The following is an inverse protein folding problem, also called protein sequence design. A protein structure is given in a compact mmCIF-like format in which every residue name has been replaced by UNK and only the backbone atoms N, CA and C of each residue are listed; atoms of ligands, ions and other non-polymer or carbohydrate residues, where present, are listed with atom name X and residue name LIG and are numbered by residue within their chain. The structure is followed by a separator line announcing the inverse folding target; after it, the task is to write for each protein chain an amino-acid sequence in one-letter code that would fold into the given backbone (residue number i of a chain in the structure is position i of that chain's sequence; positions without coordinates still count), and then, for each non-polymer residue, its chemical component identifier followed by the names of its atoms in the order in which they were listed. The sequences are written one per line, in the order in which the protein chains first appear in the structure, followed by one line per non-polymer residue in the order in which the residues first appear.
data_IF_077077622691
#
_entry.id   IF_077077622691
#
_cell.length_a   1.000
_cell.length_b   1.000
_cell.length_c   1.000
_cell.angle_alpha   90.00
_cell.angle_beta   90.00
_cell.angle_gamma   90.00
#
_symmetry.space_group_name_H-M   'P 1'
#
loop_
_entity.id
_entity.type
_entity.pdbx_description
1 polymer ?
#
# COMPACT_ATOMS: atom_id res chain seq x y z
N UNK A 1 -7.46 -24.51 41.75
CA UNK A 1 -8.56 -23.52 41.30
C UNK A 1 -9.89 -23.12 40.93
N UNK A 2 -10.60 -22.88 42.09
CA UNK A 2 -11.97 -22.94 41.40
C UNK A 2 -12.11 -22.17 39.73
N UNK A 3 -12.38 -22.15 38.83
CA UNK A 3 -12.58 -21.49 37.38
C UNK A 3 -13.89 -21.08 37.34
N UNK A 4 -15.08 -21.15 38.33
CA UNK A 4 -16.52 -20.86 37.91
C UNK A 4 -16.15 -19.46 38.18
N UNK A 5 -16.35 -18.47 37.36
CA UNK A 5 -17.67 -16.99 37.80
C UNK A 5 -18.35 -16.86 38.47
N UNK A 6 -18.72 -18.03 38.70
CA UNK A 6 -20.19 -17.91 39.66
C UNK A 6 -20.20 -17.68 41.43
N UNK A 7 -20.96 -17.22 42.38
CA UNK A 7 -21.20 -16.95 43.46
C UNK A 7 -21.27 -18.22 43.49
N UNK A 8 -21.07 -18.83 45.39
CA UNK A 8 -20.69 -20.33 45.55
C UNK A 8 -22.57 -20.26 46.19
N UNK A 9 -23.17 -20.01 46.05
CA UNK A 9 -24.93 -19.98 46.52
C UNK A 9 -25.21 -20.05 44.97
N UNK A 10 -24.57 -19.97 43.99
CA UNK A 10 -25.40 -20.30 42.78
C UNK A 10 -26.64 -21.24 42.26
N UNK A 11 -27.92 -21.25 41.90
CA UNK A 11 -28.19 -22.40 41.30
C UNK A 11 -28.20 -23.34 40.67
N UNK A 12 -28.60 -24.68 40.25
CA UNK A 12 -28.41 -25.79 39.26
C UNK A 12 -28.76 -25.25 38.19
N UNK A 13 -29.99 -24.32 38.12
CA UNK A 13 -30.28 -23.78 36.61
C UNK A 13 -29.07 -22.52 35.87
N UNK A 14 -28.36 -21.58 37.10
CA UNK A 14 -27.53 -20.86 37.05
C UNK A 14 -26.20 -21.52 36.50
N UNK A 15 -25.85 -22.74 37.33
CA UNK A 15 -24.62 -23.33 36.87
C UNK A 15 -24.80 -23.79 35.45
N UNK A 16 -26.18 -24.54 35.38
CA UNK A 16 -26.03 -25.26 33.67
C UNK A 16 -26.35 -24.32 32.66
N UNK A 17 -26.54 -23.37 33.10
CA UNK A 17 -26.54 -21.95 31.94
C UNK A 17 -25.14 -21.22 31.67
N UNK A 18 -24.73 -20.96 32.82
CA UNK A 18 -22.80 -20.99 32.53
C UNK A 18 -22.26 -21.42 31.94
N UNK A 19 -22.46 -23.01 32.12
CA UNK A 19 -21.34 -24.10 30.88
C UNK A 19 -22.23 -24.32 29.75
N UNK A 20 -23.52 -23.93 29.40
CA UNK A 20 -23.98 -24.16 27.84
C UNK A 20 -23.87 -23.04 27.31
N UNK A 21 -23.28 -21.30 28.11
CA UNK A 21 -22.71 -20.47 27.27
C UNK A 21 -21.60 -20.05 27.10
N UNK A 22 -20.82 -21.12 28.00
CA UNK A 22 -19.48 -21.04 28.41
C UNK A 22 -18.65 -21.32 26.69
N UNK A 23 -18.98 -22.14 26.23
CA UNK A 23 -18.55 -22.16 24.65
C UNK A 23 -18.73 -20.87 23.73
N UNK A 24 -19.44 -20.09 23.42
CA UNK A 24 -19.46 -18.77 23.27
C UNK A 24 -18.23 -17.93 23.22
N UNK A 25 -18.08 -17.90 24.69
CA UNK A 25 -16.65 -17.11 24.77
C UNK A 25 -15.01 -17.78 24.16
N UNK A 26 -15.06 -19.01 23.59
CA UNK A 26 -14.11 -20.04 23.08
C UNK A 26 -13.86 -19.86 21.26
N UNK A 27 -14.75 -19.09 20.56
CA UNK A 27 -14.60 -18.51 19.53
C UNK A 27 -13.54 -17.72 19.48
N UNK A 28 -12.69 -18.42 17.98
CA UNK A 28 -11.52 -17.44 18.24
C UNK A 28 -11.42 -16.26 17.74
N UNK A 29 -10.59 -15.24 18.11
CA UNK A 29 -10.71 -13.95 17.38
C UNK A 29 -9.93 -13.31 16.88
N UNK A 30 -8.42 -13.94 16.03
CA UNK A 30 -7.57 -13.70 15.23
C UNK A 30 -7.06 -12.24 14.56
N UNK A 31 -8.04 -11.07 15.38
CA UNK A 31 -7.91 -9.95 15.00
C UNK A 31 -6.21 -9.51 14.62
N UNK A 32 -5.56 -9.90 15.52
CA UNK A 32 -4.25 -9.46 15.73
C UNK A 32 -3.49 -10.10 14.45
N UNK A 33 -4.07 -11.55 14.18
CA UNK A 33 -3.20 -11.75 13.06
C UNK A 33 -3.79 -11.27 11.25
N UNK A 34 -5.20 -10.79 11.67
CA UNK A 34 -5.53 -9.98 10.54
C UNK A 34 -4.95 -8.65 10.35
N UNK A 35 -4.13 -7.79 11.32
CA UNK A 35 -3.71 -7.10 10.80
C UNK A 35 -2.21 -7.01 10.07
N UNK A 36 -1.72 -8.16 10.61
CA UNK A 36 -0.18 -8.66 10.26
C UNK A 36 0.09 -8.85 8.57
N UNK A 37 0.58 -8.40 8.18
CA UNK A 37 0.98 -8.54 6.48
C UNK A 37 1.17 -10.00 6.39
N UNK A 38 1.97 -10.84 7.20
CA UNK A 38 2.80 -11.83 7.20
C UNK A 38 1.52 -13.12 7.71
N UNK A 39 0.53 -13.06 8.43
CA UNK A 39 -0.20 -13.47 9.02
C UNK A 39 -1.49 -13.70 8.80
N UNK A 40 -1.82 -12.88 8.12
CA UNK A 40 -3.08 -12.62 7.47
C UNK A 40 -3.79 -13.52 6.32
N UNK A 41 -4.54 -14.06 6.12
CA UNK A 41 -4.79 -14.67 4.69
C UNK A 41 -5.19 -14.03 3.50
N UNK A 42 -4.42 -15.14 2.46
CA UNK A 42 -3.78 -13.86 1.35
C UNK A 42 -5.52 -13.68 0.91
N UNK A 43 -6.65 -14.04 0.89
CA UNK A 43 -8.11 -13.72 0.35
C UNK A 43 -8.69 -12.02 1.45
N UNK A 44 -7.57 -11.87 2.22
CA UNK A 44 -7.74 -10.48 3.20
C UNK A 44 -7.09 -9.48 3.22
N UNK A 45 -6.23 -10.02 2.50
CA UNK A 45 -4.79 -8.86 1.78
C UNK A 45 -5.25 -7.89 1.19
N UNK A 46 -6.25 -7.49 0.36
CA UNK A 46 -6.50 -6.27 -0.42
C UNK A 46 -7.50 -5.38 0.35
N UNK A 47 -8.17 -5.96 1.75
CA UNK A 47 -9.02 -5.11 2.59
C UNK A 47 -7.63 -4.86 3.69
N UNK A 48 -6.67 -5.54 4.07
CA UNK A 48 -5.59 -4.99 4.48
C UNK A 48 -4.74 -3.82 3.61
N UNK A 49 -4.67 -3.97 3.18
CA UNK A 49 -3.94 -3.02 1.73
C UNK A 49 -4.54 -1.58 2.20
N UNK A 50 -5.94 -1.89 1.76
CA UNK A 50 -6.97 -0.93 1.71
C UNK A 50 -6.94 0.08 3.31
N UNK A 51 -6.29 -0.60 4.38
CA UNK A 51 -6.61 0.22 5.42
C UNK A 51 -4.86 0.38 5.62
N UNK A 52 -4.21 -0.05 5.26
CA UNK A 52 -2.63 0.92 5.00
C UNK A 52 -2.83 1.70 4.34
N UNK A 53 -3.59 1.97 3.47
CA UNK A 53 -4.02 3.15 2.20
C UNK A 53 -2.36 2.85 0.96
N UNK A 54 -2.52 1.63 0.60
CA UNK A 54 -1.33 1.30 -0.46
C UNK A 54 -2.26 1.75 -2.05
N UNK A 55 -1.05 2.42 -2.05
CA UNK A 55 -1.56 3.25 -3.85
C UNK A 55 -1.57 2.35 -5.00
N UNK A 56 -1.43 1.36 -4.89
CA UNK A 56 -1.12 0.30 -6.29
C UNK A 56 -1.46 -0.70 -5.75
N UNK A 57 -2.85 -1.55 -6.19
CA UNK A 57 -2.74 -3.01 -5.99
C UNK A 57 -3.44 -3.79 -6.99
N UNK A 58 -2.66 -4.77 -7.13
CA UNK A 58 -3.52 -5.74 -8.21
C UNK A 58 -3.56 -7.26 -7.64
N UNK A 59 -4.77 -7.37 -8.37
CA UNK A 59 -5.62 -8.83 -7.59
C UNK A 59 -4.28 -9.98 -8.46
N UNK A 60 -3.81 -9.73 -9.46
CA UNK A 60 -2.90 -11.14 -10.04
C UNK A 60 -1.20 -10.97 -9.64
N UNK A 61 -1.40 -10.11 -8.84
CA UNK A 61 0.06 -10.29 -7.72
C UNK A 61 0.40 -11.44 -7.39
N UNK A 62 1.57 -11.81 -7.18
CA UNK A 62 2.14 -13.41 -6.40
C UNK A 62 1.78 -12.91 -4.81
N UNK A 63 1.48 -13.45 -3.98
CA UNK A 63 1.18 -13.40 -2.89
C UNK A 63 2.31 -12.39 -1.85
N UNK A 64 3.85 -12.58 -2.60
CA UNK A 64 5.30 -12.08 -1.60
C UNK A 64 4.96 -10.78 -2.19
N UNK A 65 4.61 -10.14 -3.67
CA UNK A 65 4.75 -9.24 -3.72
C UNK A 65 3.26 -8.30 -3.05
N UNK A 66 2.38 -9.09 -2.61
CA UNK A 66 1.14 -8.04 -1.95
C UNK A 66 1.22 -7.81 -0.84
N UNK A 67 2.48 -8.90 0.05
CA UNK A 67 2.81 -8.79 1.29
C UNK A 67 3.67 -7.33 1.27
N UNK A 68 4.79 -8.04 0.17
CA UNK A 68 5.80 -6.67 0.32
C UNK A 68 5.02 -4.98 0.31
N UNK A 69 4.26 -4.97 -0.71
CA UNK A 69 3.47 -3.50 -1.00
C UNK A 69 2.99 -2.72 0.32
N UNK A 70 2.33 -4.04 1.21
CA UNK A 70 1.12 -3.63 2.33
C UNK A 70 2.84 -3.11 3.38
N UNK A 71 4.02 -4.01 3.34
CA UNK A 71 5.16 -3.46 4.16
C UNK A 71 5.55 -2.33 4.18
N UNK A 72 5.73 -2.02 2.58
CA UNK A 72 6.55 -1.11 2.50
C UNK A 72 5.90 0.37 2.01
N UNK A 73 4.41 0.18 2.39
CA UNK A 73 3.10 1.07 2.46
C UNK A 73 4.06 2.46 3.51
N UNK A 74 3.72 2.09 5.01
CA UNK A 74 4.27 2.75 6.22
C UNK A 74 5.61 3.88 5.75
N UNK A 75 6.48 2.88 5.10
CA UNK A 75 7.65 4.28 4.65
C UNK A 75 7.73 4.89 3.31
N UNK A 76 7.10 4.71 3.13
CA UNK A 76 6.44 5.09 1.75
C UNK A 76 5.68 6.28 1.92
N UNK A 77 4.62 6.36 2.96
CA UNK A 77 3.99 7.28 3.34
C UNK A 77 4.75 8.26 4.38
N UNK A 78 5.39 7.77 5.24
CA UNK A 78 6.85 8.52 6.31
C UNK A 78 7.38 9.63 4.96
N UNK A 79 7.90 9.21 3.76
CA UNK A 79 9.09 10.00 3.23
C UNK A 79 8.44 10.23 1.96
N UNK A 80 7.16 10.38 1.51
CA UNK A 80 6.43 11.41 0.55
C UNK A 80 7.27 12.63 -0.28
N UNK A 81 7.31 12.58 -1.44
CA UNK A 81 8.05 13.44 -2.47
C UNK A 81 9.77 12.99 -2.43
N UNK A 82 10.35 12.20 -1.67
CA UNK A 82 11.80 11.75 -1.67
C UNK A 82 11.50 10.45 -3.24
N UNK A 83 12.92 10.98 -3.51
CA UNK A 83 13.20 10.05 -4.29
C UNK A 83 13.06 8.69 -3.92
N UNK A 84 13.33 8.72 -2.34
CA UNK A 84 13.48 7.00 -2.19
C UNK A 84 12.29 6.11 -2.18
N UNK A 85 11.32 6.86 -1.70
CA UNK A 85 10.00 6.65 -1.83
C UNK A 85 9.44 6.26 -3.05
N UNK A 86 9.44 7.20 -4.19
CA UNK A 86 9.45 6.85 -5.19
C UNK A 86 9.97 5.46 -5.91
N UNK A 87 11.66 5.43 -5.49
CA UNK A 87 12.87 4.21 -5.54
C UNK A 87 11.86 2.78 -5.45
N UNK A 88 11.49 3.13 -3.93
CA UNK A 88 10.65 1.56 -2.99
C UNK A 88 9.45 1.42 -3.58
N UNK A 89 8.71 2.23 -4.30
CA UNK A 89 7.42 2.08 -4.65
C UNK A 89 7.75 1.21 -5.99
N UNK A 90 8.35 1.42 -7.24
CA UNK A 90 8.91 0.76 -8.13
C UNK A 90 9.63 -0.71 -8.49
N UNK A 91 10.36 -0.63 -7.30
CA UNK A 91 11.13 -1.94 -7.05
C UNK A 91 10.96 -2.78 -7.16
N UNK A 92 9.58 -3.07 -6.19
CA UNK A 92 8.78 -4.55 -6.53
C UNK A 92 8.19 -5.08 -8.11
N UNK A 93 8.34 -3.97 -8.51
CA UNK A 93 7.79 -4.30 -10.27
C UNK A 93 8.63 -4.51 -11.15
N UNK A 94 10.21 -4.08 -10.58
CA UNK A 94 10.84 -4.68 -11.77
C UNK A 94 10.96 -3.16 -12.69
N UNK A 95 10.63 -2.14 -12.33
CA UNK A 95 10.53 -0.59 -12.83
C UNK A 95 12.13 -0.29 -12.26
N UNK A 96 12.87 0.69 -13.65
CA UNK A 96 14.04 0.98 -13.41
C UNK A 96 13.44 2.55 -13.54
N UNK A 97 13.46 3.65 -12.65
CA UNK A 97 13.44 5.03 -12.67
C UNK A 97 14.59 5.44 -12.59
N UNK A 98 14.49 6.42 -14.00
CA UNK A 98 15.70 7.86 -14.35
C UNK A 98 14.82 9.22 -13.57
N UNK A 99 15.44 9.31 -12.19
CA UNK A 99 14.54 10.58 -11.98
C UNK A 99 15.80 11.98 -12.96
N UNK A 100 15.27 12.67 -13.45
CA UNK A 100 15.71 13.90 -13.88
C UNK A 100 15.18 15.08 -13.32
N UNK A 101 16.26 15.94 -12.95
CA UNK A 101 15.86 17.58 -11.68
C UNK A 101 15.82 18.67 -12.71
N UNK A 102 14.84 19.25 -13.08
CA UNK A 102 14.37 20.18 -13.75
C UNK A 102 15.48 21.27 -14.11
N UNK A 103 16.79 21.03 -13.82
CA UNK A 103 17.85 21.81 -14.02
C UNK A 103 18.16 21.15 -15.51
N UNK A 104 18.39 22.57 -17.12
CA UNK A 104 18.30 22.41 -18.22
C UNK A 104 19.75 21.58 -18.07
N UNK A 105 19.69 20.47 -19.17
CA UNK A 105 20.97 19.93 -19.09
C UNK A 105 21.82 20.58 -20.36
N UNK A 106 23.13 21.23 -19.12
CA UNK A 106 24.32 21.62 -19.17
C UNK A 106 24.40 21.32 -20.83
N UNK A 107 23.78 21.71 -21.77
CA UNK A 107 24.40 21.86 -22.80
C UNK A 107 25.85 22.04 -23.13
N UNK A 108 27.08 21.37 -23.54
CA UNK A 108 28.17 21.59 -24.52
C UNK A 108 27.97 23.32 -25.10
N UNK A 109 28.56 23.84 -25.47
CA UNK A 109 28.52 25.24 -25.66
C UNK A 109 28.57 24.86 -27.29
N UNK A 110 29.15 24.17 -28.17
CA UNK A 110 29.30 23.50 -28.80
C UNK A 110 28.03 23.57 -29.63
N UNK A 111 26.81 23.18 -29.53
CA UNK A 111 25.47 22.85 -29.96
C UNK A 111 24.20 23.79 -30.08
N UNK A 112 25.16 24.96 -29.26
CA UNK A 112 23.90 26.06 -29.50
C UNK A 112 23.53 27.05 -30.84
N UNK A 113 24.23 27.11 -31.73
CA UNK A 113 23.87 27.68 -33.40
C UNK A 113 22.79 26.81 -33.54
N UNK A 114 23.08 25.32 -33.86
CA UNK A 114 22.30 24.63 -34.55
C UNK A 114 20.37 24.65 -34.40
N UNK A 115 19.90 24.31 -32.98
CA UNK A 115 18.96 24.11 -32.37
C UNK A 115 17.66 25.13 -31.91
N UNK A 116 18.35 26.38 -32.05
CA UNK A 116 17.67 27.48 -31.92
C UNK A 116 17.16 28.16 -33.43
N UNK A 117 17.75 27.56 -34.37
CA UNK A 117 17.35 27.86 -35.38
C UNK A 117 16.23 26.75 -35.73
N UNK A 118 15.97 25.70 -35.16
CA UNK A 118 14.90 24.74 -35.55
C UNK A 118 13.91 25.28 -34.64
N UNK A 119 14.12 25.86 -33.84
CA UNK A 119 12.41 26.49 -33.03
C UNK A 119 12.20 27.28 -33.79
N UNK A 120 12.69 28.03 -34.44
CA UNK A 120 11.99 29.66 -35.15
C UNK A 120 11.40 28.96 -36.35
N UNK A 121 11.27 28.10 -37.10
CA UNK A 121 10.20 27.37 -37.99
C UNK A 121 8.72 26.92 -38.10
N UNK A 122 8.66 26.34 -36.82
CA UNK A 122 7.12 25.85 -36.31
C UNK A 122 6.42 26.93 -35.65
N UNK A 123 6.22 27.89 -36.28
CA UNK A 123 4.59 28.55 -35.66
C UNK A 123 4.13 28.59 -36.92
N UNK A 124 2.39 28.32 -36.67
CA UNK A 124 1.34 28.02 -37.22
C UNK A 124 0.94 29.06 -38.48
N UNK A 125 0.66 28.67 -39.72
CA UNK A 125 0.35 29.37 -41.08
C UNK A 125 -1.49 29.85 -40.69
N UNK A 126 -1.23 31.02 -41.52
CA UNK A 126 -1.89 32.38 -41.27
C UNK A 126 -3.08 31.77 -41.81
N UNK A 127 -4.75 32.05 -41.74
CA UNK A 127 -6.05 31.38 -42.30
C UNK A 127 -6.27 32.01 -43.45
N UNK A 128 -6.54 30.56 -44.33
CA UNK A 128 -7.32 31.04 -45.61
C UNK A 128 -8.28 31.87 -45.40
N UNK A 129 -7.97 32.87 -46.36
CA UNK A 129 -9.48 33.87 -46.34
C UNK A 129 -9.96 33.56 -47.72
N UNK A 130 -11.48 33.32 -47.38
CA UNK A 130 -12.83 33.03 -48.74
C UNK A 130 -12.90 34.57 -49.28
#
# INVERSE_FOLDING_TARGET
MNNSLLPVGSSLLEVAAAEALASLSDVPVPLRELWSPERCPVKLLPYLAWAWSVDRWDMDWPESTKRVSIKMSMFVHKHKGTIGAIRRVVEPFGYLIRVINGGKPMMSPALSGWILASWKRVSPRPPIKN
#
